data_IF_328577291261
#
_entry.id   IF_328577291261
#
_cell.length_a   1.000
_cell.length_b   1.000
_cell.length_c   1.000
_cell.angle_alpha   90.00
_cell.angle_beta   90.00
_cell.angle_gamma   90.00
#
_symmetry.space_group_name_H-M   'P 1'
#
loop_
_entity.id
_entity.type
_entity.pdbx_description
1 polymer ?
#
# COMPACT_ATOMS: atom_id res chain seq x y z
N UNK A 1 -11.62 -1.58 -19.57
CA UNK A 1 -12.07 -0.60 -18.35
C UNK A 1 -11.62 -1.78 -17.06
N UNK A 2 -10.45 -1.85 -16.39
CA UNK A 2 -10.17 -2.67 -15.88
C UNK A 2 -10.69 -2.21 -14.16
N UNK A 3 -11.34 -3.27 -13.79
CA UNK A 3 -12.54 -3.25 -12.96
C UNK A 3 -11.46 -3.38 -11.71
N UNK A 4 -11.40 -2.03 -11.38
CA UNK A 4 -10.98 -1.55 -10.02
C UNK A 4 -11.64 -1.67 -8.93
N UNK A 5 -12.57 -2.96 -8.79
CA UNK A 5 -13.64 -2.99 -7.18
C UNK A 5 -12.65 -4.00 -6.54
N UNK A 6 -11.74 -3.72 -6.25
CA UNK A 6 -10.90 -4.77 -5.60
C UNK A 6 -10.07 -3.77 -3.96
N UNK A 7 -10.31 -2.64 -3.87
CA UNK A 7 -9.52 -1.83 -3.17
C UNK A 7 -10.12 -0.47 -2.43
N UNK A 8 -9.79 -0.49 -1.05
CA UNK A 8 -10.47 0.12 -0.14
C UNK A 8 -11.13 1.56 -1.11
N UNK A 9 -9.54 2.39 -1.76
CA UNK A 9 -10.28 3.90 -2.37
C UNK A 9 -11.08 3.37 -3.64
N UNK A 10 -10.98 2.85 -4.11
CA UNK A 10 -11.98 2.65 -5.59
C UNK A 10 -13.09 1.82 -5.86
N UNK A 11 -13.60 1.28 -4.72
CA UNK A 11 -14.48 0.55 -3.83
C UNK A 11 -15.55 1.12 -4.00
N UNK A 12 -16.61 0.59 -4.29
CA UNK A 12 -18.10 1.11 -3.44
C UNK A 12 -18.60 0.53 -3.11
N UNK A 13 -20.35 0.56 -2.56
CA UNK A 13 -21.07 -0.36 -1.77
C UNK A 13 -20.85 -1.18 -0.48
N UNK A 14 -21.20 -2.51 -0.20
CA UNK A 14 -21.22 -3.02 0.99
C UNK A 14 -19.82 -3.42 1.11
N UNK A 15 -18.73 -3.99 -0.12
CA UNK A 15 -17.49 -4.44 -0.53
C UNK A 15 -17.17 -3.11 0.41
N UNK A 16 -16.94 -2.04 0.33
CA UNK A 16 -16.37 -1.23 0.27
C UNK A 16 -16.57 -0.36 2.32
N UNK A 17 -17.90 -0.89 2.52
CA UNK A 17 -17.99 -0.47 3.90
C UNK A 17 -17.58 -1.71 5.11
N UNK A 18 -17.24 -2.80 4.38
CA UNK A 18 -16.98 -4.38 5.20
C UNK A 18 -15.34 -3.88 5.08
N UNK A 19 -14.54 -4.18 4.12
CA UNK A 19 -13.27 -3.74 3.77
C UNK A 19 -13.00 -2.52 4.73
N UNK A 20 -13.36 -1.51 4.71
CA UNK A 20 -12.73 -0.27 5.51
C UNK A 20 -13.28 -0.29 6.71
N UNK A 21 -14.03 -0.98 7.62
CA UNK A 21 -14.09 -1.09 8.86
C UNK A 21 -13.50 -2.09 9.41
N UNK A 22 -13.06 -2.98 8.79
CA UNK A 22 -12.11 -3.96 9.01
C UNK A 22 -10.74 -3.55 9.11
N UNK A 23 -10.43 -2.74 7.86
CA UNK A 23 -9.07 -2.20 8.28
C UNK A 23 -8.69 -0.78 9.33
N UNK A 24 -9.98 -0.43 9.78
CA UNK A 24 -9.87 1.10 10.87
C UNK A 24 -9.62 0.18 12.00
N UNK A 25 -10.32 -1.29 11.58
CA UNK A 25 -10.28 -1.94 13.53
C UNK A 25 -8.80 -2.56 13.43
N UNK A 26 -8.21 -2.97 12.28
CA UNK A 26 -7.00 -3.49 12.71
C UNK A 26 -5.86 -2.60 12.66
N UNK A 27 -5.99 -1.14 12.32
CA UNK A 27 -5.64 0.34 12.81
C UNK A 27 -5.46 0.88 14.26
N UNK A 28 -6.52 0.87 14.72
CA UNK A 28 -6.81 0.68 15.61
C UNK A 28 -6.50 0.13 16.85
N UNK A 29 -6.21 -1.80 16.68
CA UNK A 29 -5.67 -2.31 17.26
C UNK A 29 -3.89 -1.69 17.27
N UNK A 30 -3.36 -1.74 16.02
CA UNK A 30 -2.11 -1.32 15.98
C UNK A 30 -1.87 0.14 16.76
N UNK A 31 -2.78 1.07 17.01
CA UNK A 31 -2.37 2.45 17.18
C UNK A 31 -2.83 3.33 18.53
N UNK A 32 -4.08 1.87 18.73
CA UNK A 32 -5.28 2.74 20.02
C UNK A 32 -4.89 1.73 21.26
N UNK A 33 -3.91 2.26 22.02
CA UNK A 33 -3.92 1.22 23.29
C UNK A 33 -2.66 0.62 23.25
N UNK A 34 -2.26 0.19 22.42
CA UNK A 34 -0.79 -0.52 21.73
C UNK A 34 0.33 0.29 21.48
N UNK A 35 1.60 0.26 22.02
CA UNK A 35 2.98 1.46 21.74
C UNK A 35 3.13 1.18 20.34
N UNK A 36 2.95 -0.33 19.34
CA UNK A 36 3.63 -0.63 18.20
C UNK A 36 3.58 0.71 17.43
N UNK A 37 2.56 1.25 16.93
CA UNK A 37 2.70 2.53 15.91
C UNK A 37 3.85 3.85 16.56
N UNK A 38 3.80 3.92 17.53
CA UNK A 38 4.86 4.33 18.42
C UNK A 38 6.21 4.84 18.49
N UNK A 39 6.09 2.98 18.70
CA UNK A 39 7.87 2.31 18.62
C UNK A 39 8.17 2.12 17.07
N UNK A 40 7.50 2.09 15.89
CA UNK A 40 7.86 2.02 14.43
C UNK A 40 7.97 3.01 14.11
N UNK A 41 7.54 4.60 15.22
CA UNK A 41 7.68 6.36 14.43
C UNK A 41 8.56 6.52 15.39
N UNK A 42 8.88 5.70 16.39
CA UNK A 42 10.18 6.46 17.17
C UNK A 42 11.50 5.58 16.86
N UNK A 43 11.05 4.45 16.30
CA UNK A 43 12.61 3.52 15.30
C UNK A 43 13.07 4.90 14.36
N UNK A 44 11.70 5.10 13.35
CA UNK A 44 12.14 5.89 12.17
C UNK A 44 12.70 7.29 12.03
N UNK A 45 12.47 7.65 13.58
CA UNK A 45 13.09 8.91 13.77
C UNK A 45 14.38 8.97 13.87
N UNK A 46 15.09 7.79 14.75
CA UNK A 46 16.44 7.48 15.07
C UNK A 46 16.68 7.34 13.88
N UNK A 47 16.96 7.07 12.68
CA UNK A 47 17.47 6.35 11.14
C UNK A 47 16.79 8.21 10.80
N UNK A 48 16.06 9.03 10.81
CA UNK A 48 15.82 10.47 10.21
C UNK A 48 17.25 11.34 11.02
N UNK A 49 16.98 11.32 11.97
CA UNK A 49 18.08 12.39 12.88
C UNK A 49 19.39 11.69 12.53
N UNK A 50 19.70 10.73 12.35
CA UNK A 50 20.89 10.34 11.65
C UNK A 50 20.97 10.60 10.21
N UNK A 51 20.55 10.66 9.38
CA UNK A 51 20.32 11.49 8.09
C UNK A 51 20.64 12.88 8.04
N UNK A 52 20.03 13.39 9.34
CA UNK A 52 20.05 14.86 9.20
C UNK A 52 21.50 15.08 9.69
N UNK A 53 21.98 14.12 10.70
CA UNK A 53 23.55 14.61 11.48
C UNK A 53 24.45 14.59 10.00
N UNK A 54 24.19 13.53 9.38
CA UNK A 54 25.53 13.30 7.81
C UNK A 54 25.52 14.29 6.84
N UNK A 55 24.38 15.58 7.17
CA UNK A 55 24.06 16.11 6.09
C UNK A 55 24.03 18.01 6.95
N UNK A 56 24.64 17.94 8.35
CA UNK A 56 24.79 18.86 8.91
C UNK A 56 26.16 19.66 8.13
N UNK A 57 26.16 21.18 8.20
CA UNK A 57 26.83 22.24 7.43
C UNK A 57 26.66 21.81 6.11
N UNK A 58 26.06 21.08 4.84
CA UNK A 58 25.63 21.11 3.90
C UNK A 58 24.45 22.10 3.73
N UNK A 59 23.90 22.20 2.80
CA UNK A 59 22.45 22.16 2.07
C UNK A 59 21.70 20.36 1.75
N UNK A 60 20.69 21.02 2.15
CA UNK A 60 20.40 19.78 2.95
C UNK A 60 18.42 19.67 1.89
N UNK A 61 18.20 18.96 1.06
CA UNK A 61 16.71 19.09 0.50
C UNK A 61 16.21 17.48 1.66
N UNK A 62 15.31 18.10 2.35
CA UNK A 62 14.69 17.09 3.39
C UNK A 62 13.13 15.95 2.65
N UNK A 63 13.04 16.53 1.69
CA UNK A 63 11.84 15.96 1.18
C UNK A 63 11.55 14.43 1.15
N UNK A 64 12.96 13.98 0.04
CA UNK A 64 13.09 12.48 -0.07
C UNK A 64 13.19 11.88 1.38
N UNK A 65 14.25 12.24 1.61
CA UNK A 65 14.25 11.67 3.57
C UNK A 65 12.94 11.62 4.44
N UNK A 66 12.09 12.69 3.96
CA UNK A 66 11.17 12.52 5.03
C UNK A 66 9.81 11.66 4.15
N UNK A 67 9.86 11.27 2.88
CA UNK A 67 8.85 10.31 2.45
C UNK A 67 9.57 9.09 2.33
N UNK A 68 11.03 8.99 2.27
CA UNK A 68 11.29 7.52 2.57
C UNK A 68 10.98 7.01 4.58
N UNK A 69 10.98 7.95 5.23
CA UNK A 69 10.93 7.84 6.57
C UNK A 69 8.95 7.62 7.10
N UNK A 70 8.20 8.42 5.91
CA UNK A 70 6.74 7.85 6.01
C UNK A 70 6.59 6.35 5.30
N UNK A 71 7.23 6.35 4.46
CA UNK A 71 6.85 5.10 3.65
C UNK A 71 7.59 3.87 4.85
N UNK A 72 8.30 4.11 5.20
CA UNK A 72 9.31 3.16 6.01
C UNK A 72 8.29 2.48 7.57
N UNK A 73 7.26 3.79 7.86
CA UNK A 73 6.42 3.88 9.33
C UNK A 73 5.09 2.65 8.41
N UNK A 74 4.77 3.33 7.63
CA UNK A 74 3.52 2.66 6.70
C UNK A 74 4.22 0.90 6.16
N UNK A 75 5.55 0.83 5.56
CA UNK A 75 5.93 -0.17 5.25
C UNK A 75 5.70 -1.37 6.86
N UNK A 76 6.53 -0.73 7.87
CA UNK A 76 6.64 -1.35 9.24
C UNK A 76 5.02 -2.44 9.53
N UNK A 77 4.39 -0.89 9.66
CA UNK A 77 2.70 -1.43 9.76
C UNK A 77 1.71 -2.68 9.10
N UNK A 78 2.36 -2.61 7.97
CA UNK A 78 1.57 -2.79 6.98
C UNK A 78 2.42 -4.57 6.29
N UNK A 79 3.57 -4.68 6.37
CA UNK A 79 4.56 -5.66 5.93
C UNK A 79 5.27 -6.43 7.45
N UNK A 80 4.66 -5.60 8.58
CA UNK A 80 5.79 -5.87 9.45
C UNK A 80 7.48 -5.68 9.59
N UNK A 81 7.76 -4.83 8.63
CA UNK A 81 9.34 -5.07 8.25
C UNK A 81 9.90 -3.53 7.92
N UNK A 82 10.86 -3.21 8.26
CA UNK A 82 11.46 -2.00 7.70
C UNK A 82 11.95 -2.32 6.25
N UNK A 83 11.90 -1.25 5.55
CA UNK A 83 12.85 -1.73 3.92
C UNK A 83 14.01 -0.32 4.28
N UNK A 84 15.45 -1.20 3.66
CA UNK A 84 16.34 0.02 3.69
C UNK A 84 16.10 0.92 2.53
N UNK A 85 16.72 2.60 3.18
CA UNK A 85 16.62 3.47 2.68
C UNK A 85 17.77 3.12 0.75
N UNK A 86 18.31 2.10 0.81
CA UNK A 86 19.02 2.40 -0.23
C UNK A 86 18.45 1.22 -1.06
N UNK A 87 17.74 -0.09 -0.89
CA UNK A 87 16.65 -0.92 -1.15
C UNK A 87 16.42 -0.45 -2.68
N UNK A 88 16.53 -0.98 -3.87
CA UNK A 88 15.99 -0.30 -5.45
C UNK A 88 14.43 -0.60 -4.98
N UNK A 89 13.58 -1.70 -4.77
CA UNK A 89 12.71 -1.92 -4.53
C UNK A 89 11.73 -1.19 -3.80
N UNK A 90 12.32 -0.36 -2.61
CA UNK A 90 11.67 0.71 -2.08
C UNK A 90 11.89 2.18 -2.43
N UNK A 91 12.97 2.34 -3.29
CA UNK A 91 13.10 3.61 -4.26
C UNK A 91 12.23 3.54 -5.03
N UNK A 92 12.43 2.36 -6.02
CA UNK A 92 11.30 2.27 -7.13
C UNK A 92 9.71 2.49 -6.53
N UNK A 93 9.55 1.74 -5.25
CA UNK A 93 7.91 2.40 -5.07
C UNK A 93 7.28 3.53 -4.91
N UNK A 94 8.48 4.38 -4.61
CA UNK A 94 8.42 5.80 -4.21
C UNK A 94 8.20 7.10 -5.63
N UNK A 95 9.14 6.62 -6.45
CA UNK A 95 9.15 6.85 -7.71
C UNK A 95 8.01 6.64 -8.41
N UNK A 96 7.72 5.93 -8.41
CA UNK A 96 6.04 5.01 -8.98
C UNK A 96 4.84 5.71 -7.77
N UNK A 97 5.15 5.70 -6.65
CA UNK A 97 3.82 6.65 -5.68
C UNK A 97 3.81 8.20 -6.01
N UNK A 98 5.05 9.06 -6.04
CA UNK A 98 5.23 9.75 -6.73
C UNK A 98 4.47 10.59 -8.30
N UNK A 99 4.92 9.61 -8.90
CA UNK A 99 4.34 9.74 -10.34
C UNK A 99 2.76 9.56 -10.39
N UNK A 100 2.44 8.47 -9.41
CA UNK A 100 1.09 8.64 -9.50
C UNK A 100 0.23 9.71 -8.80
N UNK A 101 0.93 10.48 -7.99
CA UNK A 101 0.24 11.41 -7.52
C UNK A 101 0.41 12.75 -8.28
N UNK A 102 1.30 12.93 -9.50
CA UNK A 102 1.22 13.47 -10.52
C UNK A 102 0.72 13.42 -11.12
N UNK A 103 0.19 12.31 -12.16
CA UNK A 103 -0.48 12.03 -12.67
C UNK A 103 -2.37 12.28 -12.28
N UNK A 104 -2.47 11.86 -11.33
CA UNK A 104 -3.54 12.02 -9.95
C UNK A 104 -3.92 13.78 -10.50
N UNK A 105 -2.51 14.52 -9.74
CA UNK A 105 -2.94 16.33 -9.66
C UNK A 105 -3.24 16.61 -11.15
N UNK A 106 -2.52 16.38 -12.18
CA UNK A 106 -2.66 16.69 -13.63
C UNK A 106 -4.23 15.74 -14.45
N UNK A 107 -4.70 15.08 -13.65
CA UNK A 107 -5.85 14.01 -14.40
C UNK A 107 -6.91 14.70 -15.20
N UNK A 108 -7.05 15.74 -14.22
CA UNK A 108 -8.29 17.03 -15.33
C UNK A 108 -8.58 16.55 -16.47
N UNK A 109 -7.78 16.78 -17.69
CA UNK A 109 -8.55 16.61 -19.02
C UNK A 109 -8.36 14.92 -19.11
N UNK A 110 -7.71 13.85 -19.07
CA UNK A 110 -8.63 12.41 -19.10
C UNK A 110 -9.98 12.63 -18.42
N UNK A 111 -10.01 12.94 -17.07
CA UNK A 111 -11.32 13.35 -16.47
C UNK A 111 -12.58 13.45 -17.07
N UNK A 112 -11.85 14.66 -17.50
CA UNK A 112 -13.10 15.24 -18.44
C UNK A 112 -13.42 14.98 -20.28
N UNK A 113 -12.19 14.67 -20.45
CA UNK A 113 -11.85 13.97 -21.82
C UNK A 113 -11.70 12.72 -21.68
N UNK A 114 -12.62 11.24 -21.57
CA UNK A 114 -11.77 10.20 -21.60
C UNK A 114 -11.18 9.54 -22.98
N UNK A 115 -11.43 9.98 -24.37
CA UNK A 115 -11.15 9.53 -25.52
C UNK A 115 -9.30 9.71 -25.45
N UNK A 116 -8.81 11.03 -24.62
CA UNK A 116 -7.74 11.08 -24.34
C UNK A 116 -6.65 10.26 -24.26
N UNK A 117 -7.33 9.00 -22.93
CA UNK A 117 -6.34 7.88 -23.11
C UNK A 117 -6.19 7.23 -24.47
N UNK A 118 -6.83 6.85 -25.52
CA UNK A 118 -6.18 6.54 -26.56
C UNK A 118 -5.23 6.56 -27.82
N UNK A 119 -5.03 8.52 -27.64
CA UNK A 119 -4.03 8.96 -28.80
C UNK A 119 -2.94 8.49 -28.38
N UNK A 120 -2.26 8.52 -29.68
CA UNK A 120 -1.27 7.63 -29.89
C UNK A 120 0.45 8.59 -28.82
N UNK A 121 1.06 7.68 -28.68
CA UNK A 121 1.62 8.05 -27.67
C UNK A 121 1.43 7.72 -25.75
N UNK A 122 2.49 8.39 -25.12
CA UNK A 122 1.89 8.76 -23.71
C UNK A 122 1.76 9.65 -22.67
N UNK A 123 1.37 10.59 -23.66
CA UNK A 123 1.24 12.25 -23.46
C UNK A 123 0.99 12.41 -21.71
N UNK A 124 0.28 11.19 -20.81
CA UNK A 124 -0.37 11.50 -19.64
C UNK A 124 -0.12 10.41 -19.10
N UNK A 125 1.16 10.10 -19.01
CA UNK A 125 1.47 8.97 -18.58
C UNK A 125 0.35 7.62 -17.84
N UNK A 126 -0.48 7.32 -19.10
CA UNK A 126 -1.28 6.62 -18.47
C UNK A 126 -0.92 5.23 -18.26
N UNK A 127 -0.26 4.54 -19.98
CA UNK A 127 0.57 3.40 -19.92
C UNK A 127 1.81 2.93 -19.12
N UNK A 128 2.43 4.34 -18.80
CA UNK A 128 2.92 4.15 -17.86
C UNK A 128 2.92 3.36 -16.45
N UNK A 129 1.79 4.39 -16.11
CA UNK A 129 1.27 4.54 -14.36
C UNK A 129 0.87 3.03 -14.97
N UNK A 130 -0.23 2.07 -15.73
CA UNK A 130 -0.62 0.61 -15.50
C UNK A 130 0.31 -0.57 -15.37
N UNK A 131 1.87 0.23 -16.12
CA UNK A 131 3.16 -0.81 -16.02
C UNK A 131 3.29 -0.56 -14.58
N UNK A 132 3.48 0.48 -13.96
CA UNK A 132 3.68 0.80 -12.83
C UNK A 132 2.89 0.11 -11.62
N UNK A 133 1.85 0.41 -11.90
CA UNK A 133 0.73 -0.41 -10.93
C UNK A 133 0.38 -2.07 -11.18
N UNK A 134 1.11 -2.92 -12.15
CA UNK A 134 1.34 -4.14 -12.45
C UNK A 134 2.24 -4.52 -11.55
N UNK A 135 3.50 -4.08 -12.09
CA UNK A 135 4.60 -3.90 -11.34
C UNK A 135 4.41 -3.92 -9.15
N UNK A 136 4.22 -3.20 -9.11
CA UNK A 136 3.64 -2.97 -7.30
C UNK A 136 2.86 -4.26 -7.24
N UNK A 137 1.32 -4.51 -8.09
CA UNK A 137 0.88 -5.88 -7.79
C UNK A 137 1.81 -7.40 -7.61
N UNK A 138 2.59 -7.30 -8.70
CA UNK A 138 3.61 -8.47 -8.80
C UNK A 138 4.25 -8.45 -7.44
N UNK A 139 4.95 -7.74 -6.38
CA UNK A 139 6.02 -7.16 -6.04
C UNK A 139 5.26 -7.51 -4.47
N UNK A 140 3.92 -6.65 -4.32
CA UNK A 140 3.63 -6.96 -3.07
C UNK A 140 2.38 -8.80 -3.07
N UNK A 141 2.44 -9.03 -3.95
CA UNK A 141 1.84 -10.36 -4.09
C UNK A 141 3.02 -11.68 -3.74
N UNK A 142 4.08 -11.12 -3.91
CA UNK A 142 5.52 -11.61 -3.66
C UNK A 142 5.47 -11.64 -2.09
N UNK A 143 4.63 -10.68 -1.00
CA UNK A 143 5.05 -10.40 0.02
C UNK A 143 4.45 -10.95 0.89
N UNK A 144 3.09 -11.05 0.32
CA UNK A 144 1.97 -11.66 0.67
C UNK A 144 1.81 -13.36 0.97
N UNK A 145 2.72 -13.55 -0.31
CA UNK A 145 3.13 -14.80 -0.18
C UNK A 145 4.23 -15.08 0.80
N UNK A 146 4.99 -14.82 0.61
CA UNK A 146 6.56 -14.64 1.84
C UNK A 146 5.44 -14.45 3.52
N UNK A 147 4.53 -13.92 3.49
CA UNK A 147 3.96 -14.12 5.16
C UNK A 147 2.84 -14.96 5.17
N UNK A 148 2.40 -15.65 4.26
CA UNK A 148 1.50 -17.34 4.14
C UNK A 148 2.34 -18.44 4.54
N UNK A 149 3.64 -18.18 3.97
CA UNK A 149 4.32 -19.37 4.37
C UNK A 149 4.61 -19.33 6.25
N UNK A 150 5.18 -18.04 6.58
CA UNK A 150 5.64 -17.90 7.54
C UNK A 150 4.47 -17.69 8.46
N UNK A 151 3.40 -17.65 8.27
CA UNK A 151 1.97 -17.29 9.53
C UNK A 151 1.92 -18.46 10.24
N UNK A 152 2.18 -18.32 11.20
CA UNK A 152 1.99 -18.94 12.56
C UNK A 152 0.27 -18.71 13.33
N UNK A 153 -0.31 -19.82 13.31
CA UNK A 153 -1.91 -19.51 13.96
C UNK A 153 -2.39 -18.97 15.32
N UNK A 154 -1.29 -19.46 15.71
CA UNK A 154 -0.76 -19.66 17.38
C UNK A 154 -0.24 -18.10 17.43
N UNK A 155 0.50 -17.30 16.86
CA UNK A 155 0.66 -15.94 16.77
C UNK A 155 -0.08 -14.84 16.77
N UNK A 156 -0.03 -13.80 18.02
CA UNK A 156 -0.34 -12.65 17.76
C UNK A 156 -0.02 -12.31 16.10
N UNK A 157 -0.92 -11.54 15.51
CA UNK A 157 -0.99 -11.02 14.42
C UNK A 157 0.06 -9.25 14.44
N UNK A 158 1.18 -9.50 14.17
CA UNK A 158 1.95 -8.12 13.95
C UNK A 158 2.45 -7.46 13.30
N UNK A 159 1.39 -7.45 12.10
CA UNK A 159 1.48 -6.61 10.95
C UNK A 159 0.29 -6.41 10.04
N UNK A 160 -0.45 -5.71 9.39
CA UNK A 160 -1.43 -5.59 8.27
C UNK A 160 -2.03 -6.96 7.88
N UNK A 161 -0.66 -7.53 7.19
CA UNK A 161 -0.71 -8.49 6.40
C UNK A 161 -1.40 -9.61 7.19
N UNK A 162 -0.88 -10.07 8.34
CA UNK A 162 -0.47 -11.03 9.05
C UNK A 162 -2.38 -10.97 9.63
N UNK A 163 -3.17 -9.83 10.40
CA UNK A 163 -4.19 -9.80 10.46
C UNK A 163 -5.17 -9.98 9.52
N UNK A 164 -4.89 -9.18 8.37
CA UNK A 164 -5.63 -9.18 7.08
C UNK A 164 -5.77 -10.68 6.41
N UNK A 165 -4.92 -11.73 6.97
CA UNK A 165 -4.86 -13.28 6.16
C UNK A 165 -5.37 -14.00 7.22
N UNK A 166 -5.72 -13.70 8.72
CA UNK A 166 -6.16 -14.25 9.68
C UNK A 166 -7.79 -14.42 9.99
N UNK A 167 -8.51 -12.75 9.38
CA UNK A 167 -9.69 -12.91 8.89
C UNK A 167 -10.22 -13.07 7.87
N UNK A 168 -9.12 -13.55 6.60
CA UNK A 168 -9.53 -14.46 5.59
C UNK A 168 -10.36 -15.96 6.24
N UNK A 169 -9.49 -16.37 6.78
CA UNK A 169 -9.32 -17.50 7.25
C UNK A 169 -10.36 -18.32 8.09
N UNK A 170 -10.81 -16.99 8.98
CA UNK A 170 -12.02 -17.36 9.62
C UNK A 170 -13.55 -17.03 8.97
N UNK A 171 -12.85 -16.35 8.22
CA UNK A 171 -14.67 -15.98 6.92
C UNK A 171 -14.82 -16.81 5.83
N UNK A 172 -13.86 -17.43 5.82
CA UNK A 172 -13.71 -18.64 4.71
C UNK A 172 -14.88 -19.44 4.33
N UNK A 173 -15.74 -19.75 5.08
CA UNK A 173 -17.58 -19.98 5.06
C UNK A 173 -18.51 -19.24 5.11
N UNK A 174 -18.20 -17.98 5.24
CA UNK A 174 -19.17 -16.96 4.98
C UNK A 174 -19.30 -16.54 4.14
N UNK A 175 -20.35 -16.93 2.78
CA UNK A 175 -21.04 -16.73 1.55
C UNK A 175 -21.71 -15.26 1.41
N UNK A 176 -21.45 -14.85 2.10
CA UNK A 176 -22.28 -13.31 2.44
C UNK A 176 -21.16 -12.12 2.54
N UNK A 177 -19.89 -12.66 3.21
CA UNK A 177 -18.62 -11.63 3.64
C UNK A 177 -17.97 -11.55 2.41
N UNK A 178 -17.50 -10.19 2.41
CA UNK A 178 -16.47 -9.69 1.65
C UNK A 178 -14.82 -10.83 1.83
N UNK A 179 -14.90 -11.06 2.61
CA UNK A 179 -13.38 -12.00 3.09
C UNK A 179 -13.32 -13.36 2.65
N UNK A 180 -14.59 -13.72 2.27
CA UNK A 180 -14.61 -15.35 1.95
C UNK A 180 -13.68 -16.16 0.54
N UNK A 181 -13.00 -15.31 -0.02
CA UNK A 181 -12.18 -15.58 -1.08
C UNK A 181 -13.14 -15.69 -2.65
N UNK A 182 -14.80 -15.77 -2.06
CA UNK A 182 -15.25 -16.26 -3.17
C UNK A 182 -16.22 -14.39 -3.86
N UNK A 183 -14.95 -13.72 -4.47
CA UNK A 183 -15.24 -12.69 -4.99
C UNK A 183 -14.97 -12.51 -6.63
N UNK A 184 -15.63 -13.20 -7.72
CA UNK A 184 -16.02 -12.88 -8.80
C UNK A 184 -14.73 -12.81 -9.69
N UNK A 185 -13.95 -14.06 -10.46
CA UNK A 185 -14.05 -14.28 -11.86
C UNK A 185 -14.38 -14.17 -12.34
N UNK A 186 -16.06 -14.60 -12.10
CA UNK A 186 -17.31 -14.20 -13.26
C UNK A 186 -18.09 -12.77 -13.80
N UNK A 187 -17.01 -12.81 -14.72
CA UNK A 187 -18.04 -11.80 -15.46
C UNK A 187 -16.47 -10.89 -16.55
N UNK A 188 -15.33 -11.73 -17.03
CA UNK A 188 -14.84 -11.19 -18.43
C UNK A 188 -15.88 -11.76 -20.03
N UNK A 189 -17.03 -10.92 -20.55
CA UNK A 189 -17.48 -11.38 -21.44
C UNK A 189 -17.59 -9.65 -21.94
#
# INVERSE_FOLDING_TARGET
>A
MVTARTCIVSSQGEFWREQRRHALHVLRDFGFGRTILEDKILEEVQFFITELRHNVNKPFYPQPTIQKSVANVIASVTLGRRMDYEDPVFIQYLKIMNRAFEILGNSGAITTFPFLRYLPGDWFHVKQLKCDVEYMNLEYARMVEEHKETANDDEEATDFISAYLKKMKDERGNKSSSFSGTSRERKAV
#
